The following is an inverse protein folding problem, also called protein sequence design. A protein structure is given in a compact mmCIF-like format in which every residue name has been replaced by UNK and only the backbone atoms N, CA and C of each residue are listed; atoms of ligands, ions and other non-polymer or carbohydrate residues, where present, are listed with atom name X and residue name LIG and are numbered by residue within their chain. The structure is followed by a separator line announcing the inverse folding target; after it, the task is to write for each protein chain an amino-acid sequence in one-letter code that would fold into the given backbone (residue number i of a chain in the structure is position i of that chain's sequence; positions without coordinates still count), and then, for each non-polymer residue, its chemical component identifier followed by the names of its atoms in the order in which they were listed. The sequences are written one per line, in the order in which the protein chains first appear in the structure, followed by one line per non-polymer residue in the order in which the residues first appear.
data_IF_265915847088
#
_entry.id   IF_265915847088
#
_cell.length_a   1.000
_cell.length_b   1.000
_cell.length_c   1.000
_cell.angle_alpha   90.00
_cell.angle_beta   90.00
_cell.angle_gamma   90.00
#
_symmetry.space_group_name_H-M   'P 1'
#
loop_
_entity.id
_entity.type
_entity.pdbx_description
1 polymer ?
#
# COMPACT_ATOMS: atom_id res chain seq x y z
N UNK A 1 5.35 27.52 6.53
CA UNK A 1 5.61 26.49 7.18
C UNK A 1 5.71 25.18 5.69
N UNK A 2 6.19 24.52 5.45
CA UNK A 2 6.71 23.52 4.33
C UNK A 2 5.51 22.41 4.57
N UNK A 3 5.07 22.09 4.24
CA UNK A 3 3.91 21.27 3.73
C UNK A 3 4.69 20.05 4.11
N UNK A 4 5.17 19.41 4.86
CA UNK A 4 5.54 17.83 5.07
C UNK A 4 4.76 16.67 5.63
N UNK A 5 4.92 15.58 4.59
CA UNK A 5 3.94 14.48 5.29
C UNK A 5 5.28 13.36 5.07
N UNK A 6 5.52 12.43 5.93
CA UNK A 6 5.83 11.16 5.71
C UNK A 6 4.48 10.13 5.22
N UNK A 7 4.99 8.88 4.43
CA UNK A 7 3.59 7.85 4.09
C UNK A 7 4.33 6.69 3.90
N UNK A 8 3.73 5.99 4.51
CA UNK A 8 4.53 4.69 4.81
C UNK A 8 3.47 3.47 4.10
N UNK A 9 4.13 3.04 2.92
CA UNK A 9 3.46 1.98 2.27
C UNK A 9 3.92 0.72 2.67
N UNK A 10 2.88 -0.22 2.43
CA UNK A 10 2.87 -1.75 2.95
C UNK A 10 2.59 -2.45 1.94
N UNK A 11 2.96 -3.75 1.46
CA UNK A 11 2.60 -4.68 0.70
C UNK A 11 2.98 -6.41 1.68
N UNK A 12 1.00 -6.46 2.18
CA UNK A 12 1.15 -7.58 3.18
C UNK A 12 1.27 -8.88 2.64
N UNK A 13 2.58 -9.51 3.34
CA UNK A 13 2.72 -10.87 2.47
C UNK A 13 2.66 -11.72 3.95
N UNK A 14 2.63 -13.39 3.67
CA UNK A 14 2.73 -14.79 4.28
C UNK A 14 3.96 -14.81 4.28
N UNK A 15 4.83 -14.44 3.67
CA UNK A 15 6.35 -15.10 3.66
C UNK A 15 7.60 -13.52 3.26
N UNK A 16 6.70 -12.77 2.60
CA UNK A 16 8.08 -11.39 2.92
C UNK A 16 6.87 -10.51 2.88
N UNK A 17 6.69 -9.54 4.01
CA UNK A 17 6.17 -8.47 3.77
C UNK A 17 6.88 -7.54 3.67
N UNK A 18 6.62 -6.04 2.73
CA UNK A 18 7.37 -5.13 2.26
C UNK A 18 6.93 -4.00 2.84
N UNK A 19 7.76 -3.45 3.02
CA UNK A 19 7.50 -1.85 3.49
C UNK A 19 8.32 -0.73 2.60
N UNK A 20 7.59 0.95 2.24
CA UNK A 20 8.47 1.67 1.43
C UNK A 20 8.16 2.89 2.20
N UNK A 21 9.27 3.51 2.80
CA UNK A 21 8.78 5.32 2.75
C UNK A 21 9.01 6.48 1.93
N UNK A 22 8.40 6.80 1.88
CA UNK A 22 8.38 8.21 1.18
C UNK A 22 8.24 9.52 2.07
N UNK A 23 8.82 10.56 2.10
CA UNK A 23 8.26 11.93 2.24
C UNK A 23 8.04 13.46 1.29
N UNK A 24 7.43 13.85 1.55
CA UNK A 24 6.60 14.55 0.49
C UNK A 24 6.92 15.78 1.09
N UNK A 25 7.78 16.95 0.19
CA UNK A 25 7.59 17.93 0.54
C UNK A 25 7.27 18.97 -0.60
N UNK A 26 6.17 19.99 -0.26
CA UNK A 26 6.06 20.67 -1.67
C UNK A 26 5.48 19.96 -2.46
N UNK A 27 4.84 18.91 -2.53
CA UNK A 27 4.62 17.96 -3.88
C UNK A 27 5.86 17.01 -4.46
N UNK A 28 6.82 17.33 -3.79
CA UNK A 28 7.82 16.44 -4.24
C UNK A 28 8.03 15.27 -3.47
N UNK A 29 8.45 14.23 -3.86
CA UNK A 29 8.57 12.93 -3.32
C UNK A 29 9.82 12.83 -3.15
N UNK A 30 10.22 11.90 -2.19
CA UNK A 30 11.52 12.13 -1.43
C UNK A 30 11.77 10.55 -1.34
N UNK A 31 12.38 9.59 -1.93
CA UNK A 31 12.64 8.40 -0.88
C UNK A 31 13.08 8.42 0.40
N UNK A 32 12.80 7.83 1.48
CA UNK A 32 13.06 7.61 2.95
C UNK A 32 13.63 6.27 2.74
N UNK A 33 13.26 5.00 3.35
CA UNK A 33 13.77 3.64 3.02
C UNK A 33 12.66 2.64 2.35
N UNK A 34 13.47 1.52 1.87
CA UNK A 34 12.62 0.23 1.83
C UNK A 34 12.94 -0.87 2.58
N UNK A 35 12.14 -1.50 3.13
CA UNK A 35 12.76 -2.58 3.89
C UNK A 35 11.82 -3.91 3.89
N UNK A 36 12.14 -4.84 4.56
CA UNK A 36 11.60 -6.15 4.09
C UNK A 36 11.34 -6.82 5.25
N UNK A 37 10.39 -7.83 5.66
CA UNK A 37 9.98 -8.89 7.26
C UNK A 37 10.00 -10.06 6.21
N UNK A 38 11.21 -10.85 6.38
CA UNK A 38 11.43 -12.35 6.17
C UNK A 38 10.43 -13.07 7.33
N UNK A 39 9.29 -13.64 6.52
CA UNK A 39 8.40 -14.44 7.41
C UNK A 39 8.61 -16.01 6.89
N UNK A 40 9.90 -16.27 6.35
CA UNK A 40 9.47 -17.53 5.50
C UNK A 40 9.98 -18.51 6.93
N UNK A 41 11.14 -17.85 7.59
CA UNK A 41 11.98 -18.70 8.51
C UNK A 41 11.49 -19.03 9.94
N UNK A 42 9.50 -19.06 9.88
CA UNK A 42 8.64 -19.13 11.18
C UNK A 42 7.56 -19.96 10.67
N UNK A 43 7.61 -21.21 11.17
CA UNK A 43 6.63 -22.38 10.97
C UNK A 43 4.91 -21.74 11.54
N UNK A 44 5.59 -21.43 12.48
CA UNK A 44 4.11 -21.07 13.23
C UNK A 44 3.44 -19.72 12.76
N UNK A 45 2.34 -19.89 12.33
CA UNK A 45 1.57 -18.92 11.90
C UNK A 45 1.67 -17.31 12.83
N UNK A 46 0.78 -17.52 13.78
CA UNK A 46 0.48 -16.68 15.57
C UNK A 46 1.71 -15.92 15.49
N UNK A 47 3.37 -16.47 15.21
CA UNK A 47 4.59 -15.89 15.31
C UNK A 47 4.47 -15.15 14.34
N UNK A 48 4.10 -15.42 13.12
CA UNK A 48 4.50 -14.10 11.66
C UNK A 48 3.22 -13.22 12.32
N UNK A 49 2.05 -13.23 12.44
CA UNK A 49 1.38 -12.26 13.21
C UNK A 49 1.49 -11.45 14.49
N UNK A 50 2.36 -12.17 14.85
CA UNK A 50 3.10 -11.36 16.10
C UNK A 50 4.37 -10.00 15.54
N UNK A 51 5.20 -10.74 14.81
CA UNK A 51 6.41 -10.33 14.32
C UNK A 51 5.85 -9.40 13.01
N UNK A 52 4.58 -8.84 12.22
CA UNK A 52 3.95 -8.21 11.52
C UNK A 52 3.86 -7.09 12.27
N UNK A 53 3.01 -7.33 13.49
CA UNK A 53 2.43 -6.25 14.62
C UNK A 53 3.59 -5.30 14.99
N UNK A 54 4.59 -6.20 15.40
CA UNK A 54 6.09 -5.21 16.05
C UNK A 54 6.79 -4.60 15.21
N UNK A 55 6.75 -5.54 13.97
CA UNK A 55 7.44 -4.41 13.03
C UNK A 55 6.89 -3.44 12.47
N UNK A 56 5.66 -3.21 11.95
CA UNK A 56 4.83 -2.15 11.23
C UNK A 56 4.90 -1.09 12.70
N UNK A 57 4.51 -1.72 13.59
CA UNK A 57 4.97 -0.36 15.23
C UNK A 57 5.97 0.37 15.20
N UNK A 58 7.09 -1.14 15.30
CA UNK A 58 8.58 0.33 15.11
C UNK A 58 8.77 0.69 13.88
N UNK A 59 8.13 0.65 12.63
CA UNK A 59 8.09 1.57 11.99
C UNK A 59 7.24 2.80 11.54
N UNK A 60 6.61 2.47 12.52
CA UNK A 60 5.63 4.12 12.82
C UNK A 60 5.97 4.71 13.90
N UNK A 61 6.51 3.99 14.93
CA UNK A 61 7.23 4.58 16.68
C UNK A 61 8.75 5.24 15.75
N UNK A 62 9.28 4.63 14.65
CA UNK A 62 10.68 5.25 14.27
C UNK A 62 11.09 6.36 13.67
N UNK A 63 9.33 6.61 12.23
CA UNK A 63 9.79 7.34 11.27
C UNK A 63 7.90 8.64 11.33
N UNK A 64 7.17 8.46 12.57
CA UNK A 64 6.13 8.81 12.56
C UNK A 64 5.44 9.23 11.27
N UNK A 65 4.81 8.01 10.14
CA UNK A 65 4.09 8.14 9.36
C UNK A 65 2.70 9.07 9.63
N UNK A 66 2.16 10.29 8.70
CA UNK A 66 0.93 10.78 8.73
C UNK A 66 0.08 9.91 8.37
N UNK A 67 0.25 9.41 7.07
CA UNK A 67 -0.63 8.25 6.52
C UNK A 67 0.26 6.79 6.20
N UNK A 68 -0.53 5.64 6.01
CA UNK A 68 -0.44 4.29 5.72
C UNK A 68 -1.18 3.98 4.57
N UNK A 69 -0.43 3.39 3.07
CA UNK A 69 -1.26 3.07 2.07
C UNK A 69 -0.88 1.85 2.10
N UNK A 70 -1.95 0.75 1.87
CA UNK A 70 -1.93 -0.98 2.06
C UNK A 70 -2.10 -1.32 0.46
N UNK A 71 -1.74 -1.96 0.21
CA UNK A 71 -2.01 -3.18 -1.01
C UNK A 71 -2.89 -4.24 -0.44
N UNK A 72 -4.23 -4.13 -1.36
CA UNK A 72 -5.31 -4.44 -1.03
C UNK A 72 -5.40 -6.13 -1.71
N UNK A 73 -5.60 -7.23 -0.83
CA UNK A 73 -5.58 -8.50 -1.30
C UNK A 73 -6.39 -8.59 -2.92
N UNK A 74 -5.36 -9.64 -3.52
CA UNK A 74 -6.60 -9.99 -5.29
C UNK A 74 -6.96 -10.93 -4.72
N UNK A 75 -7.97 -11.14 -5.54
CA UNK A 75 -9.32 -12.44 -5.19
C UNK A 75 -8.35 -13.64 -6.36
N UNK A 76 -7.46 -14.38 -4.86
CA UNK A 76 -6.88 -15.49 -5.56
C UNK A 76 -7.91 -16.52 -5.85
N UNK A 77 -7.89 -18.18 -6.29
CA UNK A 77 -8.56 -19.27 -6.45
C UNK A 77 -8.60 -19.82 -5.15
N UNK A 78 -7.31 -19.56 -4.33
CA UNK A 78 -7.53 -20.48 -2.94
C UNK A 78 -7.80 -19.75 -1.79
N UNK A 79 -8.95 -20.10 -0.78
CA UNK A 79 -9.01 -19.38 0.15
C UNK A 79 -8.81 -19.29 1.29
N UNK A 80 -7.37 -20.81 1.25
CA UNK A 80 -6.92 -20.81 2.71
C UNK A 80 -5.58 -19.82 2.52
N UNK A 81 -5.12 -19.82 1.28
CA UNK A 81 -3.92 -18.17 0.79
C UNK A 81 -4.61 -17.17 1.34
N UNK A 82 -5.81 -16.77 1.03
CA UNK A 82 -6.36 -15.55 1.34
C UNK A 82 -6.45 -15.39 2.51
N UNK A 83 -7.12 -16.31 3.01
CA UNK A 83 -7.41 -16.48 4.61
C UNK A 83 -6.22 -15.90 5.56
N UNK A 84 -5.06 -16.30 5.02
CA UNK A 84 -3.63 -16.27 6.02
C UNK A 84 -3.34 -14.75 5.26
N UNK A 85 -3.05 -14.00 3.94
CA UNK A 85 -3.19 -13.08 3.94
C UNK A 85 -4.08 -11.83 4.17
N UNK A 86 -5.24 -12.19 4.32
CA UNK A 86 -6.37 -11.29 5.01
C UNK A 86 -5.22 -11.09 6.61
N UNK A 87 -5.37 -12.26 7.44
CA UNK A 87 -4.88 -11.65 8.65
C UNK A 87 -3.75 -11.44 8.88
N UNK A 88 -2.55 -11.64 8.30
CA UNK A 88 -1.39 -10.82 8.00
C UNK A 88 -1.68 -8.97 7.37
N UNK A 89 -2.52 -8.75 6.74
CA UNK A 89 -2.97 -7.31 6.14
C UNK A 89 -3.92 -6.89 7.90
N UNK A 90 -5.21 -7.76 7.98
CA UNK A 90 -5.38 -7.58 9.27
C UNK A 90 -5.16 -7.01 10.44
N UNK A 91 -3.61 -7.37 10.80
CA UNK A 91 -2.93 -7.68 11.84
C UNK A 91 -1.69 -5.76 11.77
N UNK A 92 -1.63 -5.91 10.32
CA UNK A 92 -0.39 -4.44 9.66
C UNK A 92 -1.58 -3.44 9.99
N UNK A 93 -3.05 -3.53 9.93
CA UNK A 93 -3.85 -2.19 9.73
C UNK A 93 -4.14 -2.10 11.57
N UNK A 94 -4.37 -2.94 12.29
CA UNK A 94 -4.51 -2.81 13.41
C UNK A 94 -3.26 -1.99 14.25
N UNK A 95 -1.61 -2.52 14.01
CA UNK A 95 -0.47 -1.88 14.32
C UNK A 95 -0.77 -0.22 13.67
N UNK A 96 -1.34 -0.04 13.00
CA UNK A 96 -1.31 1.32 12.31
C UNK A 96 -2.76 2.47 13.19
N UNK A 97 -3.62 1.11 13.10
CA UNK A 97 -4.75 2.04 13.72
C UNK A 97 -4.27 2.17 15.09
N UNK A 98 -3.74 1.22 16.22
CA UNK A 98 -3.33 1.13 17.47
C UNK A 98 -2.21 2.80 17.84
N UNK A 99 -1.31 3.37 16.66
CA UNK A 99 -1.06 4.41 16.75
C UNK A 99 -1.73 5.29 16.08
N UNK A 100 -3.11 5.73 15.87
CA UNK A 100 -3.86 6.76 15.35
C UNK A 100 -3.81 6.60 14.27
N UNK A 101 -2.81 6.34 12.93
CA UNK A 101 -2.32 6.57 11.59
C UNK A 101 -3.25 6.23 10.48
N UNK A 102 -3.66 7.03 9.88
CA UNK A 102 -4.79 7.11 9.25
C UNK A 102 -4.27 5.91 7.57
N UNK A 103 -5.14 4.81 7.29
CA UNK A 103 -5.05 3.94 6.39
C UNK A 103 -5.99 4.03 5.08
N UNK A 104 -4.96 3.56 4.03
CA UNK A 104 -5.89 3.34 2.87
C UNK A 104 -5.67 2.54 1.89
N UNK A 105 -6.56 1.66 1.47
CA UNK A 105 -5.87 0.57 0.63
C UNK A 105 -6.01 1.07 -0.99
N UNK A 106 -5.48 -0.12 -1.34
CA UNK A 106 -5.08 0.48 -2.65
C UNK A 106 -5.20 -1.02 -3.36
N UNK A 107 -6.22 -0.95 -4.65
CA UNK A 107 -5.98 -2.56 -5.69
C UNK A 107 -4.52 -2.64 -6.48
N UNK A 108 -4.23 -3.74 -6.65
CA UNK A 108 -2.98 -3.68 -7.20
C UNK A 108 -2.86 -3.20 -8.59
N UNK A 109 -4.24 -3.29 -9.73
CA UNK A 109 -4.31 -2.54 -10.70
C UNK A 109 -3.94 -0.78 -10.74
N UNK A 110 -4.36 -0.60 -9.46
CA UNK A 110 -4.84 0.99 -8.97
C UNK A 110 -3.40 1.52 -8.96
N UNK A 111 -2.33 0.71 -8.38
CA UNK A 111 -1.16 0.61 -7.86
C UNK A 111 -0.11 1.13 -9.31
N UNK A 112 -0.51 0.02 -9.77
CA UNK A 112 0.03 0.28 -11.16
C UNK A 112 0.12 1.09 -12.50
N UNK A 113 -1.31 1.50 -12.42
CA UNK A 113 -1.92 2.68 -13.02
C UNK A 113 -1.39 3.84 -12.62
N UNK A 114 -1.28 4.08 -11.16
CA UNK A 114 -0.77 5.56 -11.03
C UNK A 114 0.54 5.74 -11.08
N UNK A 115 1.55 4.63 -11.16
CA UNK A 115 3.13 4.55 -11.10
C UNK A 115 3.37 4.79 -12.66
N UNK A 116 2.91 3.75 -13.40
CA UNK A 116 2.99 3.10 -15.26
C UNK A 116 2.09 3.93 -15.74
N UNK A 117 0.87 4.23 -15.77
CA UNK A 117 0.02 4.64 -16.55
C UNK A 117 -0.77 3.67 -17.38
N UNK A 118 -0.67 2.23 -16.70
CA UNK A 118 -1.00 0.86 -17.47
C UNK A 118 -1.43 0.20 -16.10
N UNK A 119 -2.72 -0.06 -15.96
CA UNK A 119 -3.24 -1.48 -14.61
C UNK A 119 -2.44 -2.90 -15.21
N UNK A 120 -2.05 -2.99 -16.40
CA UNK A 120 -1.21 -4.23 -16.34
C UNK A 120 0.29 -4.59 -16.62
N UNK A 121 0.66 -3.12 -16.09
CA UNK A 121 2.19 -3.61 -15.84
C UNK A 121 2.58 -4.79 -15.41
N UNK A 122 3.79 -4.77 -16.04
CA UNK A 122 5.26 -5.81 -15.27
C UNK A 122 5.53 -5.86 -13.78
N UNK A 123 6.07 -6.39 -12.98
CA UNK A 123 6.72 -5.44 -11.78
C UNK A 123 8.23 -4.82 -12.18
N UNK A 124 8.57 -5.37 -12.88
CA UNK A 124 10.35 -5.33 -13.60
C UNK A 124 9.17 -3.45 -13.91
N UNK A 125 8.40 -2.96 -14.88
CA UNK A 125 7.87 -2.01 -15.40
C UNK A 125 7.76 -0.94 -14.31
N UNK A 126 6.89 -1.99 -12.88
CA UNK A 126 7.07 -0.56 -11.75
C UNK A 126 7.98 -0.39 -11.42
N UNK A 127 8.99 -1.62 -10.45
CA UNK A 127 10.06 -0.86 -10.33
C UNK A 127 11.18 0.40 -10.87
N UNK A 128 11.61 -0.28 -12.70
CA UNK A 128 12.08 0.97 -13.06
C UNK A 128 11.38 2.48 -13.18
N UNK A 129 9.93 2.18 -12.79
CA UNK A 129 9.15 3.56 -13.33
C UNK A 129 9.31 4.26 -11.46
N UNK A 130 9.66 3.55 -10.08
CA UNK A 130 9.95 3.69 -8.85
C UNK A 130 11.24 4.41 -8.97
N UNK A 131 12.34 3.65 -9.52
CA UNK A 131 13.73 3.88 -9.51
C UNK A 131 13.84 5.34 -10.42
N UNK A 132 13.31 5.72 -11.25
CA UNK A 132 13.10 7.14 -11.88
C UNK A 132 12.47 8.24 -11.37
N UNK A 133 11.42 7.87 -10.52
CA UNK A 133 11.00 8.78 -9.60
C UNK A 133 11.12 9.30 -8.51
N UNK A 134 11.98 8.16 -7.96
CA UNK A 134 12.64 8.77 -6.35
C UNK A 134 13.88 8.70 -6.73
N UNK A 135 14.60 8.43 -8.04
CA UNK A 135 16.33 9.07 -8.17
C UNK A 135 16.67 7.88 -7.04
N UNK A 136 16.23 6.13 -7.47
CA UNK A 136 17.17 5.76 -6.39
C UNK A 136 17.82 4.73 -7.63
N UNK A 137 19.44 4.86 -7.36
CA UNK A 137 20.94 4.22 -7.78
C UNK A 137 20.94 2.94 -8.43
N UNK A 138 20.39 2.33 -7.15
CA UNK A 138 20.04 0.71 -7.68
C UNK A 138 18.72 0.38 -7.07
N UNK A 139 17.88 -1.06 -8.03
CA UNK A 139 16.95 -1.53 -7.32
C UNK A 139 17.74 -2.67 -6.64
N UNK A 140 16.56 -2.92 -5.52
CA UNK A 140 17.21 -4.08 -4.81
C UNK A 140 16.49 -5.28 -5.83
N UNK A 141 17.99 -6.18 -5.18
CA UNK A 141 18.23 -7.46 -5.84
C UNK A 141 16.43 -8.45 -6.01
N UNK A 142 15.61 -7.95 -4.63
CA UNK A 142 14.03 -8.45 -4.72
C UNK A 142 13.10 -7.36 -4.65
N UNK A 143 12.59 -7.77 -5.97
CA UNK A 143 11.55 -6.60 -6.34
C UNK A 143 10.33 -6.76 -5.84
N UNK A 144 10.10 -7.68 -4.65
CA UNK A 144 8.87 -7.98 -3.90
C UNK A 144 9.16 -6.76 -2.59
N UNK A 145 10.39 -6.20 -2.79
CA UNK A 145 10.81 -5.21 -1.48
C UNK A 145 9.80 -3.95 -2.18
N UNK A 146 9.86 -3.62 -3.29
CA UNK A 146 9.50 -2.74 -4.03
C UNK A 146 7.78 -2.38 -4.33
N UNK A 147 7.31 -3.31 -3.52
CA UNK A 147 5.89 -3.21 -3.46
C UNK A 147 4.96 -2.25 -2.52
N UNK A 148 5.60 -2.61 -2.02
CA UNK A 148 5.31 -1.53 -0.17
C UNK A 148 6.24 0.23 -0.74
N UNK A 149 6.61 0.32 -1.70
CA UNK A 149 7.15 1.53 -1.99
C UNK A 149 6.27 2.29 -2.84
N UNK A 150 5.49 0.74 -3.83
CA UNK A 150 4.59 1.26 -5.02
C UNK A 150 3.08 1.91 -4.41
N UNK A 151 2.90 1.07 -3.66
CA UNK A 151 1.76 1.64 -2.56
C UNK A 151 1.79 3.05 -1.74
N UNK A 152 2.90 3.56 -1.11
CA UNK A 152 3.00 4.93 -1.26
C UNK A 152 3.17 5.50 -1.78
N UNK A 153 3.87 5.43 -3.15
CA UNK A 153 3.62 6.60 -4.01
C UNK A 153 2.41 6.48 -5.00
N UNK A 154 1.55 5.26 -5.26
CA UNK A 154 0.25 4.96 -5.63
C UNK A 154 -0.66 6.51 -4.51
N UNK A 155 -0.27 6.09 -3.29
CA UNK A 155 -1.12 6.79 -1.97
C UNK A 155 -0.78 8.37 -2.63
N UNK A 156 0.27 8.86 -2.98
CA UNK A 156 0.95 9.95 -2.81
C UNK A 156 0.13 10.55 -4.25
N UNK A 157 0.12 10.27 -5.49
CA UNK A 157 -0.75 10.33 -6.08
C UNK A 157 -2.17 10.49 -6.23
N UNK A 158 -2.74 9.74 -5.15
CA UNK A 158 -4.23 9.62 -5.37
C UNK A 158 -4.87 10.42 -4.17
N UNK A 159 -3.76 11.09 -2.94
CA UNK A 159 -3.99 11.90 -2.23
C UNK A 159 -3.84 13.41 -2.62
N UNK A 160 -5.20 14.04 -2.19
CA UNK A 160 -5.65 15.10 -2.66
C UNK A 160 -6.65 14.86 -3.82
N UNK A 161 -7.09 13.44 -4.38
CA UNK A 161 -8.33 13.70 -4.85
C UNK A 161 -9.07 13.03 -3.79
N UNK A 162 -10.36 14.05 -3.46
CA UNK A 162 -11.55 13.43 -2.43
C UNK A 162 -12.00 12.72 -3.74
N UNK A 163 -11.77 11.26 -3.67
CA UNK A 163 -12.46 10.15 -3.69
C UNK A 163 -13.66 10.16 -2.84
N UNK A 164 -14.66 11.65 -2.51
CA UNK A 164 -15.58 10.74 -2.53
C UNK A 164 -16.99 10.08 -3.08
N UNK A 165 -16.72 9.05 -2.72
CA UNK A 165 -17.42 7.51 -3.38
C UNK A 165 -18.38 7.96 -4.15
N UNK A 166 -17.97 7.93 -5.62
CA UNK A 166 -19.08 8.35 -6.53
C UNK A 166 -20.47 9.48 -5.93
N UNK A 167 -20.01 11.04 -6.05
CA UNK A 167 -21.37 11.56 -5.32
C UNK A 167 -22.01 11.58 -5.93
N UNK A 168 -23.51 10.86 -5.76
CA UNK A 168 -24.78 11.21 -6.90
C UNK A 168 -25.03 12.37 -6.22
N UNK A 169 -25.44 13.64 -7.35
CA UNK A 169 -26.08 14.70 -6.89
C UNK A 169 -27.56 14.03 -6.78
N UNK A 170 -28.05 13.05 -6.93
CA UNK A 170 -29.01 12.77 -6.74
C UNK A 170 -30.04 11.43 -6.98
N UNK A 171 -30.82 11.03 -6.66
CA UNK A 171 -30.80 9.57 -6.77
C UNK A 171 -31.50 9.40 -8.37
N UNK A 172 -31.96 10.17 -9.38
CA UNK A 172 -31.91 10.34 -10.77
C UNK A 172 -30.45 9.97 -11.49
N UNK A 173 -29.16 10.53 -10.57
CA UNK A 173 -28.10 10.09 -11.49
C UNK A 173 -27.30 8.86 -11.26
N UNK A 174 -27.96 8.43 -9.72
CA UNK A 174 -27.47 7.10 -9.51
C UNK A 174 -27.80 5.87 -10.35
N UNK A 175 -29.81 5.99 -10.76
CA UNK A 175 -30.14 5.62 -11.61
C UNK A 175 -29.80 5.40 -13.15
N UNK A 176 -29.63 6.65 -13.61
CA UNK A 176 -28.95 6.50 -15.15
C UNK A 176 -27.62 5.75 -15.20
N UNK A 177 -26.55 5.81 -14.41
CA UNK A 177 -25.39 4.94 -14.34
C UNK A 177 -25.55 3.65 -13.95
N UNK A 178 -26.45 3.15 -13.39
CA UNK A 178 -26.52 2.06 -12.67
C UNK A 178 -28.04 0.87 -13.03
N UNK A 179 -28.07 1.29 -14.30
CA UNK A 179 -29.34 0.58 -15.07
C UNK A 179 -29.57 -0.60 -14.43
N UNK A 180 -28.95 -1.42 -14.34
CA UNK A 180 -28.75 -2.79 -14.08
C UNK A 180 -29.15 -3.34 -12.83
N UNK A 181 -28.74 -2.57 -11.59
CA UNK A 181 -28.84 -1.99 -10.32
C UNK A 181 -30.19 -2.09 -9.25
N UNK A 182 -31.30 -1.62 -10.40
CA UNK A 182 -32.56 -1.15 -9.84
C UNK A 182 -33.59 -2.09 -10.63
N UNK A 183 -33.98 -3.17 -9.82
CA UNK A 183 -34.99 -3.89 -9.81
C UNK A 183 -36.54 -3.51 -8.80
#
# INVERSE_FOLDING_TARGET
MKNERIILGIDPGTTIMGFGLIKVVNKKMEFLQLNELLLQKYSDPYIKLKLIFERTVELIDTFHPDEIAIEAPFFGKNVQSMLKLGRAQGVAMAAGLSREVPITEYLPKKIKMAITGNGNASKEQVAKMLQSLLGLKELPKNLDSTDGLAAAVCHFYNSGKVEIGKSYTGWDSFVKQNPNKIK
#
